data_IF_279149019450
#
_entry.id   IF_279149019450
#
_cell.length_a   1.000
_cell.length_b   1.000
_cell.length_c   1.000
_cell.angle_alpha   90.00
_cell.angle_beta   90.00
_cell.angle_gamma   90.00
#
_symmetry.space_group_name_H-M   'P 1'
#
loop_
_entity.id
_entity.type
_entity.pdbx_description
1 polymer ?
#
# COMPACT_ATOMS: atom_id res chain seq x y z
N UNK A 1 0.73 10.44 -22.44
CA UNK A 1 -1.03 10.44 -22.59
C UNK A 1 -1.79 11.56 -23.27
N UNK A 2 -3.18 11.37 -23.26
CA UNK A 2 -3.69 12.17 -23.97
C UNK A 2 -3.74 13.28 -22.89
N UNK A 3 -3.77 14.66 -23.06
CA UNK A 3 -3.75 16.00 -22.27
C UNK A 3 -4.90 16.04 -21.69
N UNK A 4 -6.24 16.07 -23.11
CA UNK A 4 -7.90 16.28 -22.33
C UNK A 4 -7.80 15.01 -21.72
N UNK A 5 -8.10 13.74 -21.69
CA UNK A 5 -8.35 12.93 -21.08
C UNK A 5 -7.59 12.77 -20.15
N UNK A 6 -6.54 13.68 -19.51
CA UNK A 6 -6.04 13.31 -18.51
C UNK A 6 -6.76 14.60 -17.66
N UNK A 7 -7.01 15.56 -18.31
CA UNK A 7 -7.76 16.74 -17.73
C UNK A 7 -9.04 16.47 -17.30
N UNK A 8 -9.96 15.22 -18.07
CA UNK A 8 -10.97 15.31 -17.67
C UNK A 8 -10.92 14.52 -16.83
N UNK A 9 -10.67 13.27 -16.38
CA UNK A 9 -10.09 12.01 -15.44
C UNK A 9 -9.90 13.22 -14.54
N UNK A 10 -8.63 13.53 -14.32
CA UNK A 10 -8.31 14.73 -12.93
C UNK A 10 -9.35 15.38 -12.31
N UNK A 11 -10.34 15.74 -13.36
CA UNK A 11 -11.32 16.63 -12.63
C UNK A 11 -12.43 15.95 -12.37
N UNK A 12 -12.28 14.65 -12.49
CA UNK A 12 -14.00 13.63 -11.87
C UNK A 12 -13.07 13.11 -11.16
N UNK A 13 -11.45 13.32 -10.49
CA UNK A 13 -11.10 12.21 -9.53
C UNK A 13 -11.54 13.04 -8.06
N UNK A 14 -11.78 11.98 -7.58
CA UNK A 14 -11.87 11.71 -6.29
C UNK A 14 -10.75 12.07 -5.07
N UNK A 15 -10.60 13.68 -4.63
CA UNK A 15 -9.81 13.77 -3.99
C UNK A 15 -9.75 13.61 -2.67
N UNK A 16 -8.78 13.54 -1.59
CA UNK A 16 -8.91 13.75 0.11
C UNK A 16 -8.03 15.52 0.05
N UNK A 17 -8.58 16.14 0.54
CA UNK A 17 -8.41 17.89 0.86
C UNK A 17 -7.08 17.40 1.76
N UNK A 18 -5.35 18.07 1.18
CA UNK A 18 -4.57 17.42 2.26
C UNK A 18 -4.55 18.45 3.79
N UNK A 19 -5.64 19.85 3.55
CA UNK A 19 -5.47 20.78 4.66
C UNK A 19 -7.36 21.27 4.71
N UNK A 20 -7.56 21.61 5.62
CA UNK A 20 -8.89 22.24 5.51
C UNK A 20 -9.84 21.08 5.79
N UNK A 21 -11.34 21.81 5.67
CA UNK A 21 -12.48 21.08 5.94
C UNK A 21 -12.84 19.69 4.93
N UNK A 22 -13.16 18.58 5.32
CA UNK A 22 -13.65 17.56 4.17
C UNK A 22 -14.89 17.46 3.58
N UNK A 23 -15.25 16.87 2.61
CA UNK A 23 -16.43 16.81 1.84
C UNK A 23 -17.66 15.98 3.37
N UNK A 24 -19.39 16.32 3.31
CA UNK A 24 -19.83 15.55 3.87
C UNK A 24 -19.76 13.88 3.68
N UNK A 25 -19.91 13.48 1.97
CA UNK A 25 -19.66 11.99 1.52
C UNK A 25 -18.29 11.09 1.98
N UNK A 26 -17.24 12.48 2.25
CA UNK A 26 -16.11 11.49 3.10
C UNK A 26 -16.18 11.43 4.53
N UNK A 27 -16.93 12.59 5.15
CA UNK A 27 -17.43 12.35 6.47
C UNK A 27 -17.93 11.13 7.42
N UNK A 28 -19.28 11.23 6.21
CA UNK A 28 -19.94 10.17 6.24
C UNK A 28 -19.26 8.66 5.79
N UNK A 29 -18.28 8.59 4.52
CA UNK A 29 -17.75 7.28 4.89
C UNK A 29 -16.59 6.48 5.84
N UNK A 30 -16.02 8.16 6.48
CA UNK A 30 -15.22 7.74 7.90
C UNK A 30 -16.07 7.59 8.90
N UNK A 31 -17.25 8.02 9.17
CA UNK A 31 -18.28 7.87 10.42
C UNK A 31 -18.59 6.09 10.08
N UNK A 32 -18.82 6.20 9.09
CA UNK A 32 -19.47 4.70 8.91
C UNK A 32 -18.24 3.80 8.66
N UNK A 33 -17.00 3.88 8.79
CA UNK A 33 -16.17 2.23 8.85
C UNK A 33 -15.89 2.94 10.60
N UNK A 34 -15.76 3.81 11.37
CA UNK A 34 -15.57 4.20 12.66
C UNK A 34 -16.89 3.46 13.53
N UNK A 35 -17.94 3.29 13.27
CA UNK A 35 -19.28 2.98 13.43
C UNK A 35 -18.91 1.00 13.53
N UNK A 36 -17.75 0.75 12.90
CA UNK A 36 -17.65 -1.25 12.12
C UNK A 36 -16.07 -1.44 12.36
N UNK A 37 -15.82 -1.86 13.73
CA UNK A 37 -14.40 -1.55 13.83
C UNK A 37 -14.05 -3.15 13.87
N UNK A 38 -14.68 -3.96 13.03
CA UNK A 38 -14.59 -5.19 12.05
C UNK A 38 -13.72 -4.93 11.00
N UNK A 39 -14.30 -3.92 10.39
CA UNK A 39 -14.08 -2.79 9.02
C UNK A 39 -12.43 -2.46 9.00
N UNK A 40 -11.59 -2.35 7.88
CA UNK A 40 -10.69 -1.69 8.16
C UNK A 40 -10.47 -0.55 7.30
N UNK A 41 -9.44 0.74 7.26
CA UNK A 41 -9.87 1.41 6.46
C UNK A 41 -8.56 1.39 5.49
N UNK A 42 -8.46 1.20 4.04
CA UNK A 42 -7.50 0.96 2.89
C UNK A 42 -6.93 2.68 2.26
N UNK A 43 -6.15 3.14 2.40
CA UNK A 43 -6.09 4.13 1.89
C UNK A 43 -5.83 4.10 0.21
N UNK A 44 -5.82 2.75 -0.21
CA UNK A 44 -6.35 3.34 -1.81
C UNK A 44 -4.70 3.49 -2.16
N UNK A 45 -5.06 3.78 -3.69
CA UNK A 45 -3.80 4.47 -4.25
C UNK A 45 -3.97 5.98 -4.47
N UNK A 46 -3.67 6.50 -3.29
CA UNK A 46 -3.55 8.24 -3.56
C UNK A 46 -2.27 8.91 -3.24
N UNK A 47 -1.94 10.46 -3.44
CA UNK A 47 -0.90 10.21 -3.38
C UNK A 47 0.05 10.30 -1.69
N UNK A 48 1.18 10.72 -1.51
CA UNK A 48 1.79 10.52 -0.09
C UNK A 48 1.01 11.86 0.72
N UNK A 49 0.90 12.78 0.66
CA UNK A 49 0.32 14.21 1.27
C UNK A 49 -1.38 13.78 1.78
N UNK A 50 -2.05 13.00 0.81
CA UNK A 50 -3.64 12.39 1.34
C UNK A 50 -3.57 10.99 2.01
N UNK A 51 -2.18 10.37 1.54
CA UNK A 51 -1.93 9.35 3.17
C UNK A 51 -1.87 9.97 4.25
N UNK A 52 -1.23 10.85 4.06
CA UNK A 52 -1.10 11.46 6.11
C UNK A 52 -2.19 12.05 6.13
N UNK A 53 -3.12 12.57 5.03
CA UNK A 53 -4.39 13.68 5.91
C UNK A 53 -5.01 12.32 6.43
N UNK A 54 -5.51 11.23 5.56
CA UNK A 54 -5.79 9.95 5.90
C UNK A 54 -5.78 9.79 7.31
N UNK A 55 -4.61 9.37 7.67
CA UNK A 55 -4.24 9.18 9.02
C UNK A 55 -4.29 9.83 9.95
N UNK A 56 -4.61 11.27 9.95
CA UNK A 56 -5.18 12.34 10.56
C UNK A 56 -6.34 12.24 11.09
N UNK A 57 -7.08 11.68 9.73
CA UNK A 57 -8.70 11.83 10.17
C UNK A 57 -9.16 10.56 10.35
N UNK A 58 -8.87 9.88 10.36
CA UNK A 58 -8.57 8.26 11.08
C UNK A 58 -8.91 8.63 12.56
N UNK A 59 -7.77 8.86 12.94
CA UNK A 59 -6.92 9.32 14.44
C UNK A 59 -8.40 10.48 15.01
N UNK A 60 -9.16 11.09 13.97
CA UNK A 60 -9.92 12.35 14.60
C UNK A 60 -11.57 11.18 14.53
N UNK A 61 -11.81 10.57 13.66
CA UNK A 61 -13.36 9.58 13.68
C UNK A 61 -12.78 8.66 14.56
N UNK A 62 -11.78 8.55 15.30
CA UNK A 62 -11.00 7.20 15.91
C UNK A 62 -11.47 5.72 15.23
N UNK A 63 -10.68 5.44 14.19
CA UNK A 63 -10.74 4.62 13.28
C UNK A 63 -9.13 3.73 13.39
N UNK A 64 -9.34 2.89 14.10
CA UNK A 64 -7.95 1.98 14.58
C UNK A 64 -7.19 1.16 13.95
N UNK A 65 -8.13 0.27 12.78
CA UNK A 65 -7.57 -0.40 11.71
C UNK A 65 -7.16 0.29 10.62
N UNK A 66 -6.30 0.67 10.45
CA UNK A 66 -5.91 1.19 8.94
C UNK A 66 -4.65 0.60 8.27
N UNK A 67 -4.89 0.01 6.88
CA UNK A 67 -3.62 -0.77 5.67
C UNK A 67 -3.15 0.37 5.30
N UNK A 68 -2.13 0.93 5.17
CA UNK A 68 -1.30 2.23 4.21
C UNK A 68 -1.11 1.05 2.80
N UNK A 69 -1.86 1.46 1.73
CA UNK A 69 -1.66 0.67 0.63
C UNK A 69 -0.19 1.06 -0.23
N UNK A 70 0.85 0.31 -1.02
CA UNK A 70 1.64 0.60 -0.89
C UNK A 70 2.47 1.92 -0.72
N UNK A 71 2.99 1.67 0.28
CA UNK A 71 3.58 3.06 0.85
C UNK A 71 4.57 3.91 0.23
N UNK A 72 5.77 2.76 -0.54
CA UNK A 72 6.27 3.44 -1.27
C UNK A 72 6.33 4.05 -2.66
N UNK A 73 5.17 3.42 -3.27
CA UNK A 73 4.64 3.95 -4.50
C UNK A 73 3.78 5.59 -4.17
N UNK A 74 3.40 5.56 -3.11
CA UNK A 74 2.64 6.40 -2.22
C UNK A 74 3.53 7.76 -2.12
N UNK A 75 4.90 7.52 -2.14
CA UNK A 75 6.01 8.56 -2.09
C UNK A 75 6.19 8.79 -0.50
N UNK A 76 5.63 8.04 0.18
CA UNK A 76 5.95 7.88 1.93
C UNK A 76 7.71 7.43 1.96
N UNK A 77 8.42 9.01 2.92
CA UNK A 77 9.62 9.14 3.01
C UNK A 77 9.53 7.93 4.50
N UNK A 78 10.53 7.31 4.61
CA UNK A 78 10.71 6.06 6.01
C UNK A 78 10.18 6.96 6.95
N UNK A 79 10.28 8.18 7.36
CA UNK A 79 9.97 8.32 8.24
C UNK A 79 8.72 8.93 8.66
N UNK A 80 8.34 9.06 7.50
CA UNK A 80 6.85 9.28 7.75
C UNK A 80 6.24 7.73 8.00
N UNK A 81 6.91 6.36 7.44
CA UNK A 81 6.14 5.17 7.63
C UNK A 81 6.55 4.67 8.90
N UNK A 82 7.74 5.61 9.44
CA UNK A 82 7.82 5.06 11.08
C UNK A 82 7.30 5.46 11.68
N UNK A 83 6.47 7.11 11.15
CA UNK A 83 5.60 7.43 12.33
C UNK A 83 4.39 7.01 12.31
N UNK A 84 3.76 6.43 10.83
CA UNK A 84 2.68 5.54 10.91
C UNK A 84 2.48 4.31 11.63
N UNK A 85 3.76 3.11 11.92
CA UNK A 85 3.87 2.56 12.18
C UNK A 85 3.70 2.62 14.09
N UNK A 86 4.10 3.97 14.44
CA UNK A 86 4.44 4.34 15.66
C UNK A 86 2.81 4.74 16.34
N UNK A 87 2.29 5.51 15.23
CA UNK A 87 0.62 5.07 15.47
C UNK A 87 -0.15 4.29 15.43
N UNK A 88 0.22 2.58 15.22
CA UNK A 88 -0.72 1.44 14.96
C UNK A 88 -1.24 1.45 13.60
N UNK A 89 -0.89 2.30 13.03
CA UNK A 89 -1.16 1.82 11.66
C UNK A 89 -0.26 0.46 10.62
N UNK A 90 -1.05 -0.40 9.87
CA UNK A 90 -0.39 -1.12 8.99
C UNK A 90 0.25 -0.46 7.95
N UNK A 91 1.35 -0.99 7.42
CA UNK A 91 1.81 -0.74 6.10
C UNK A 91 1.95 -2.12 4.86
N UNK A 92 1.10 -1.96 3.73
CA UNK A 92 1.04 -2.93 2.68
C UNK A 92 2.58 -3.16 2.18
N UNK A 93 3.07 -4.53 1.77
CA UNK A 93 3.83 -4.79 1.09
C UNK A 93 3.74 -5.64 0.04
N UNK A 94 3.91 -5.39 -1.04
CA UNK A 94 2.93 -6.06 -2.44
C UNK A 94 4.40 -6.24 -3.15
N UNK A 95 4.33 -8.04 -3.74
CA UNK A 95 5.62 -8.79 -4.37
C UNK A 95 5.49 -8.13 -5.49
N UNK A 96 4.59 -7.29 -6.12
CA UNK A 96 4.77 -6.20 -7.29
C UNK A 96 5.47 -5.39 -7.36
N UNK A 97 5.61 -4.79 -6.82
CA UNK A 97 6.41 -3.69 -5.94
C UNK A 97 7.45 -3.65 -6.49
N UNK A 98 8.19 -4.89 -6.55
CA UNK A 98 9.79 -5.18 -6.60
C UNK A 98 10.37 -5.97 -7.54
N UNK A 99 9.52 -7.27 -7.57
CA UNK A 99 9.68 -8.55 -8.21
C UNK A 99 9.47 -8.06 -9.83
N UNK A 100 8.94 -7.25 -10.50
CA UNK A 100 8.83 -6.90 -11.80
C UNK A 100 9.13 -5.97 -12.24
N UNK A 101 10.51 -5.06 -12.10
CA UNK A 101 11.08 -4.06 -12.32
C UNK A 101 11.28 -3.83 -13.95
N UNK A 102 10.78 -5.33 -14.62
CA UNK A 102 11.42 -5.19 -15.79
C UNK A 102 10.04 -5.78 -16.27
N UNK A 103 8.90 -6.12 -15.41
CA UNK A 103 7.61 -6.77 -16.75
C UNK A 103 7.31 -5.85 -17.83
N UNK A 104 7.19 -6.73 -18.86
CA UNK A 104 6.11 -5.92 -19.81
C UNK A 104 5.12 -5.01 -19.66
N UNK A 105 5.64 -3.63 -19.76
CA UNK A 105 4.60 -3.11 -19.82
C UNK A 105 3.03 -3.02 -19.89
N UNK A 106 2.78 -4.03 -20.38
CA UNK A 106 1.49 -4.39 -21.29
C UNK A 106 0.18 -5.24 -20.38
N UNK A 107 0.72 -5.62 -18.52
CA UNK A 107 -0.37 -6.00 -17.97
C UNK A 107 -1.27 -4.71 -17.23
N UNK A 108 -0.74 -3.60 -17.43
CA UNK A 108 -2.04 -2.60 -17.47
C UNK A 108 -2.39 -1.94 -18.76
N UNK A 109 -3.68 -2.15 -18.87
CA UNK A 109 -4.70 -1.64 -20.52
C UNK A 109 -3.64 0.07 -20.31
N UNK A 110 -2.58 0.35 -20.03
CA UNK A 110 -1.89 1.36 -19.98
C UNK A 110 -0.84 1.38 -21.61
N UNK A 111 -0.86 1.85 -22.61
CA UNK A 111 -0.13 1.43 -23.56
C UNK A 111 1.26 2.21 -23.64
N UNK A 112 2.28 1.15 -24.25
CA UNK A 112 3.75 1.81 -23.87
C UNK A 112 4.11 3.79 -23.93
N UNK A 113 3.12 4.57 -24.72
CA UNK A 113 3.36 5.90 -24.74
C UNK A 113 3.15 6.36 -23.20
N UNK A 114 2.17 5.56 -22.71
CA UNK A 114 1.56 6.32 -21.22
C UNK A 114 3.11 6.30 -20.81
N UNK A 115 3.42 4.84 -20.33
CA UNK A 115 4.64 4.74 -19.43
C UNK A 115 6.04 4.87 -19.65
N UNK A 116 6.41 5.64 -20.91
CA UNK A 116 7.54 5.85 -21.87
C UNK A 116 7.14 7.71 -21.07
N UNK A 117 6.32 8.25 -21.41
CA UNK A 117 6.42 9.81 -21.22
C UNK A 117 6.37 10.27 -19.77
N UNK A 118 5.90 8.91 -18.48
CA UNK A 118 5.56 9.65 -16.98
C UNK A 118 6.90 10.68 -16.90
N UNK A 119 8.07 9.90 -17.24
CA UNK A 119 9.40 9.74 -16.10
C UNK A 119 9.55 9.22 -14.66
N UNK A 120 7.85 8.74 -14.52
CA UNK A 120 7.72 8.36 -13.32
C UNK A 120 7.96 7.16 -12.66
N UNK A 121 8.47 6.06 -13.87
CA UNK A 121 8.74 4.81 -14.08
C UNK A 121 9.84 4.44 -13.28
N UNK A 122 10.95 5.16 -13.11
CA UNK A 122 11.90 4.86 -12.48
C UNK A 122 11.91 4.80 -10.75
N UNK A 123 11.32 5.98 -10.22
CA UNK A 123 10.87 6.14 -8.61
C UNK A 123 10.10 5.50 -8.20
N UNK A 124 8.86 4.64 -9.26
CA UNK A 124 7.79 3.52 -8.76
C UNK A 124 8.98 2.12 -8.58
N UNK A 125 10.07 1.95 -8.85
CA UNK A 125 11.41 0.76 -8.63
C UNK A 125 11.64 0.76 -7.52
N UNK A 126 11.42 0.09 -6.51
CA UNK A 126 12.65 -0.30 -5.40
C UNK A 126 13.19 -1.64 -5.91
N UNK A 127 14.20 -2.16 -5.52
CA UNK A 127 15.07 -3.42 -5.56
C UNK A 127 14.52 -3.65 -4.50
N UNK A 128 14.35 -5.23 -4.75
CA UNK A 128 14.44 -6.45 -3.60
C UNK A 128 15.08 -5.90 -2.14
N UNK A 129 16.67 -5.45 -2.41
CA UNK A 129 17.46 -5.23 -1.35
C UNK A 129 16.58 -3.99 -0.41
N UNK A 130 16.36 -3.08 -1.47
CA UNK A 130 16.06 -1.85 -0.80
C UNK A 130 14.66 -2.43 -0.12
N UNK A 131 13.77 -2.95 -0.60
CA UNK A 131 12.27 -3.24 -0.24
C UNK A 131 12.56 -4.04 1.32
N UNK A 132 13.36 -4.72 1.19
CA UNK A 132 13.91 -5.34 2.37
C UNK A 132 14.07 -4.30 3.88
N UNK A 133 15.49 -3.62 3.38
CA UNK A 133 15.78 -2.75 4.10
C UNK A 133 15.07 -1.94 4.31
N UNK A 134 13.90 -1.48 3.79
CA UNK A 134 13.11 -0.49 4.63
C UNK A 134 11.85 -1.50 5.80
N UNK A 135 11.58 -2.63 5.48
CA UNK A 135 11.26 -3.54 6.17
C UNK A 135 11.43 -3.48 7.56
N UNK A 136 12.60 -3.80 7.35
CA UNK A 136 14.11 -3.66 9.01
C UNK A 136 13.65 -2.31 9.31
N UNK A 137 13.73 -1.61 8.68
CA UNK A 137 13.97 -0.30 9.22
C UNK A 137 12.88 0.43 9.81
N UNK A 138 11.49 0.29 9.11
CA UNK A 138 10.43 0.22 10.27
C UNK A 138 10.08 -0.71 11.29
N UNK A 139 10.24 -1.92 10.71
CA UNK A 139 9.42 -3.15 11.97
C UNK A 139 8.58 -3.83 10.97
N UNK A 140 9.31 -5.24 11.07
CA UNK A 140 8.26 -6.48 10.69
C UNK A 140 7.43 -6.60 10.68
N UNK A 141 6.78 -6.15 12.20
CA UNK A 141 5.83 -6.67 13.01
C UNK A 141 4.32 -5.31 12.57
N UNK A 142 4.75 -4.13 11.91
CA UNK A 142 3.68 -3.32 10.91
C UNK A 142 3.51 -3.68 9.54
N UNK A 143 4.12 -4.26 8.90
CA UNK A 143 3.58 -4.63 7.69
C UNK A 143 2.54 -5.98 7.56
N UNK A 144 1.92 -5.65 6.41
CA UNK A 144 0.84 -6.96 5.97
C UNK A 144 1.63 -6.74 4.70
N UNK A 145 1.66 -8.22 4.48
CA UNK A 145 2.35 -8.45 3.13
C UNK A 145 1.47 -9.50 2.35
N UNK A 146 1.43 -8.93 0.63
CA UNK A 146 0.96 -9.88 0.11
C UNK A 146 1.61 -10.04 -1.31
N UNK A 147 0.74 -10.28 -2.37
CA UNK A 147 1.57 -10.54 -3.74
C UNK A 147 0.99 -9.48 -4.83
N UNK A 148 -0.42 -8.80 -4.57
CA UNK A 148 -1.43 -7.67 -5.51
C UNK A 148 -1.18 -8.36 -6.73
N UNK A 149 -1.31 -10.13 -7.06
CA UNK A 149 -1.29 -10.85 -7.59
C UNK A 149 -2.97 -10.65 -8.27
N UNK A 150 -3.39 -11.00 -9.94
CA UNK A 150 -4.49 -11.17 -10.05
C UNK A 150 -4.39 -10.83 -11.28
N UNK A 151 -3.25 -9.87 -12.25
CA UNK A 151 -3.40 -9.78 -13.04
C UNK A 151 -2.92 -10.86 -14.36
N UNK A 152 -3.21 -10.62 -15.63
CA UNK A 152 -3.15 -11.68 -16.49
C UNK A 152 -1.81 -12.51 -16.66
N UNK A 153 -0.27 -11.25 -16.73
CA UNK A 153 0.89 -11.66 -17.21
C UNK A 153 1.69 -11.90 -15.89
N UNK A 154 1.04 -12.04 -14.72
CA UNK A 154 1.56 -12.60 -13.45
C UNK A 154 1.48 -14.14 -13.00
N UNK A 155 2.09 -14.49 -12.26
CA UNK A 155 1.90 -15.64 -11.35
C UNK A 155 0.81 -16.28 -11.00
N UNK A 156 0.09 -17.19 -10.60
CA UNK A 156 -1.00 -17.24 -9.30
C UNK A 156 -0.49 -16.53 -8.05
N UNK A 157 -1.13 -16.00 -7.13
CA UNK A 157 -1.07 -15.84 -5.89
C UNK A 157 -0.33 -16.78 -4.75
N UNK A 158 -1.14 -17.68 -5.61
CA UNK A 158 -0.18 -18.99 -4.31
C UNK A 158 1.49 -19.34 -4.84
N UNK A 159 1.47 -19.15 -6.17
CA UNK A 159 3.06 -19.19 -6.54
C UNK A 159 3.97 -17.95 -6.15
N UNK A 160 3.32 -16.51 -6.16
CA UNK A 160 3.74 -15.19 -5.74
C UNK A 160 4.15 -15.34 -4.52
N UNK A 161 3.56 -16.23 -3.35
CA UNK A 161 3.71 -15.84 -1.95
C UNK A 161 4.77 -16.94 -2.01
N UNK A 162 5.09 -18.10 -2.40
CA UNK A 162 6.19 -18.82 -1.93
C UNK A 162 7.13 -18.45 -2.66
N UNK A 163 7.47 -17.19 -3.89
CA UNK A 163 8.05 -16.66 -4.56
C UNK A 163 8.98 -15.61 -3.20
N UNK A 164 7.51 -14.72 -2.64
CA UNK A 164 7.97 -13.59 -1.35
C UNK A 164 8.88 -14.45 -0.12
N UNK A 165 8.08 -15.26 0.82
CA UNK A 165 8.78 -16.06 1.39
C UNK A 165 10.26 -16.53 1.17
N UNK A 166 10.23 -17.13 0.03
CA UNK A 166 11.58 -17.96 -0.29
C UNK A 166 12.96 -16.49 -0.16
N UNK A 167 12.25 -15.45 -1.03
CA UNK A 167 12.64 -14.25 -1.14
C UNK A 167 12.94 -13.58 0.15
N UNK A 168 12.17 -13.68 1.56
CA UNK A 168 12.25 -13.13 2.91
C UNK A 168 13.33 -13.91 3.45
N UNK A 169 13.13 -15.11 2.99
CA UNK A 169 14.16 -15.88 4.04
C UNK A 169 15.56 -15.92 3.31
N UNK A 170 16.23 -15.71 2.15
CA UNK A 170 16.83 -15.02 1.21
C UNK A 170 17.75 -13.86 2.01
N UNK A 171 16.96 -12.54 2.21
CA UNK A 171 17.53 -11.61 2.79
C UNK A 171 17.55 -11.80 4.66
N UNK A 172 17.49 -13.11 4.85
CA UNK A 172 17.58 -13.40 6.85
C UNK A 172 16.56 -12.97 7.44
N UNK A 173 15.16 -13.46 7.04
CA UNK A 173 13.95 -12.59 7.99
C UNK A 173 13.93 -13.80 8.51
N UNK A 174 13.52 -13.88 9.61
CA UNK A 174 13.02 -15.15 10.35
C UNK A 174 11.83 -15.89 10.03
N UNK A 175 11.86 -17.29 9.82
CA UNK A 175 10.36 -17.93 10.11
C UNK A 175 9.19 -17.03 10.92
N UNK A 176 9.49 -16.48 12.17
CA UNK A 176 8.32 -15.78 13.14
C UNK A 176 8.16 -14.33 12.30
N UNK A 177 9.00 -13.81 12.02
CA UNK A 177 8.57 -12.16 11.30
C UNK A 177 8.11 -12.44 9.85
N UNK A 178 8.08 -13.78 9.20
CA UNK A 178 7.91 -13.84 7.97
C UNK A 178 6.10 -14.43 8.20
N UNK A 179 6.05 -14.88 9.60
CA UNK A 179 4.74 -15.20 9.92
C UNK A 179 3.64 -14.34 10.42
N UNK A 180 4.31 -13.28 10.94
CA UNK A 180 3.94 -12.62 11.41
C UNK A 180 3.65 -11.38 10.17
N UNK A 181 4.64 -11.19 9.24
CA UNK A 181 3.51 -9.94 8.18
C UNK A 181 2.48 -10.73 7.43
N UNK A 182 2.67 -11.79 7.19
CA UNK A 182 1.40 -12.94 6.27
C UNK A 182 0.98 -13.38 7.16
N UNK A 183 0.77 -13.90 8.32
CA UNK A 183 -0.59 -14.22 9.21
C UNK A 183 -0.74 -13.27 9.94
N UNK A 184 0.07 -13.42 11.15
CA UNK A 184 -0.61 -12.13 12.38
C UNK A 184 -1.01 -10.77 12.04
N UNK A 185 -0.17 -10.71 11.22
CA UNK A 185 -0.81 -8.82 11.11
C UNK A 185 -2.15 -8.91 10.23
N UNK A 186 -2.46 -9.67 8.69
CA UNK A 186 -3.58 -9.90 8.12
C UNK A 186 -4.86 -10.25 9.17
N UNK A 187 -4.43 -11.37 10.26
CA UNK A 187 -5.18 -11.25 11.28
C UNK A 187 -6.01 -10.99 11.85
N UNK A 188 -5.17 -9.71 12.72
CA UNK A 188 -5.19 -8.55 13.65
C UNK A 188 -6.05 -7.74 12.60
N UNK A 189 -5.99 -7.34 11.79
CA UNK A 189 -5.91 -6.19 10.62
C UNK A 189 -8.09 -6.64 10.54
N UNK A 190 -8.46 -7.79 9.97
CA UNK A 190 -9.23 -7.83 9.85
C UNK A 190 -10.05 -8.55 11.45
N UNK A 191 -9.69 -8.76 12.17
CA UNK A 191 -10.34 -8.68 13.57
C UNK A 191 -10.17 -10.07 14.13
N UNK A 192 -9.21 -11.07 13.20
CA UNK A 192 -9.50 -12.48 14.02
C UNK A 192 -7.99 -12.63 14.71
N UNK A 193 -7.69 -14.19 15.62
CA UNK A 193 -7.12 -14.10 16.59
C UNK A 193 -6.02 -14.59 15.56
N UNK A 194 -4.74 -14.48 15.65
CA UNK A 194 -3.41 -15.64 14.70
C UNK A 194 -3.25 -16.57 15.30
N UNK A 195 -3.04 -17.31 14.73
CA UNK A 195 -3.17 -19.35 14.38
C UNK A 195 -2.10 -18.96 14.88
#
# INVERSE_FOLDING_TARGET
AYPEFAREELSRAVRIPTEGPISDELAEILQMVADHPDVYLNTGHVSGPEVMRILELAEEFKIHKVLIAHPARQQLSIEQQKDAARRGFFLEGCLVDWLYPHAPRTHYYVEKKYMDRSGDLPRMRRSAAQWMADIREVGPEYFVLGTDYGIRAAPSAVQGMRTLITTLLDYEFTPDEIRTMTAHNPARLIGLDPL
#
